data_IF_543621069002
#
_entry.id   IF_543621069002
#
_cell.length_a   1.000
_cell.length_b   1.000
_cell.length_c   1.000
_cell.angle_alpha   90.00
_cell.angle_beta   90.00
_cell.angle_gamma   90.00
#
_symmetry.space_group_name_H-M   'P 1'
#
loop_
_entity.id
_entity.type
_entity.pdbx_description
1 polymer ?
#
# COMPACT_ATOMS: atom_id res chain seq x y z
N UNK A 1 -32.23 39.52 -2.41
CA UNK A 1 -31.71 38.38 -2.90
C UNK A 1 -30.85 37.12 -1.89
N UNK A 2 -31.24 36.35 -1.39
CA UNK A 2 -30.42 35.36 -0.26
C UNK A 2 -29.50 34.17 -1.40
N UNK A 3 -28.97 33.59 -0.56
CA UNK A 3 -27.79 32.68 -1.18
C UNK A 3 -27.49 33.03 -2.29
N UNK A 4 -27.00 33.78 -3.26
CA UNK A 4 -26.82 34.35 -4.23
C UNK A 4 -27.78 34.40 -5.36
N UNK A 5 -28.79 34.62 -5.16
CA UNK A 5 -29.99 34.87 -6.09
C UNK A 5 -30.33 36.29 -6.81
N UNK A 6 -30.13 36.57 -7.82
CA UNK A 6 -30.42 37.10 -8.71
C UNK A 6 -31.58 38.41 -8.64
N UNK A 7 -31.47 39.61 -8.39
CA UNK A 7 -32.79 40.29 -8.11
C UNK A 7 -33.41 41.12 -9.63
N UNK A 8 -34.72 40.71 -9.89
CA UNK A 8 -35.51 40.74 -10.59
C UNK A 8 -36.68 41.16 -10.47
N UNK A 9 -36.42 42.77 -10.83
CA UNK A 9 -37.62 43.25 -10.37
C UNK A 9 -38.11 43.41 -8.95
N UNK A 10 -39.66 43.05 -8.50
CA UNK A 10 -39.87 42.96 -6.87
C UNK A 10 -39.64 41.48 -6.65
N UNK A 11 -39.15 40.38 -7.08
CA UNK A 11 -38.40 39.00 -6.84
C UNK A 11 -37.09 39.14 -7.02
N UNK A 12 -36.75 37.78 -7.05
CA UNK A 12 -34.98 37.24 -7.12
C UNK A 12 -35.49 35.70 -8.16
N UNK A 13 -35.03 35.57 -8.95
CA UNK A 13 -34.35 34.86 -9.41
C UNK A 13 -33.07 33.51 -9.00
N UNK A 14 -34.05 32.60 -8.38
CA UNK A 14 -33.19 31.56 -7.16
C UNK A 14 -31.75 30.64 -8.29
N UNK A 15 -30.89 30.77 -7.63
CA UNK A 15 -29.60 29.81 -8.25
C UNK A 15 -30.04 28.13 -7.85
N UNK A 16 -29.67 27.51 -8.20
CA UNK A 16 -29.98 25.72 -8.56
C UNK A 16 -29.93 25.62 -6.87
N UNK A 17 -30.79 24.97 -6.31
CA UNK A 17 -30.80 24.30 -4.80
C UNK A 17 -31.76 25.21 -3.81
N UNK A 18 -31.94 26.72 -4.14
CA UNK A 18 -33.26 27.27 -3.82
C UNK A 18 -34.20 28.05 -4.42
N UNK A 19 -34.58 27.98 -3.23
CA UNK A 19 -36.72 28.76 -3.87
C UNK A 19 -37.53 29.47 -2.45
N UNK A 20 -38.52 30.65 -2.96
CA UNK A 20 -38.66 31.30 -2.53
C UNK A 20 -38.70 32.84 -2.74
N UNK A 21 -39.45 33.69 -2.61
CA UNK A 21 -39.54 34.81 -3.35
C UNK A 21 -38.30 35.38 -3.14
N UNK A 22 -37.55 35.52 -1.98
CA UNK A 22 -36.02 35.86 -1.47
C UNK A 22 -34.93 34.81 -2.00
N UNK A 23 -35.51 33.55 -2.39
CA UNK A 23 -34.50 32.30 -2.27
C UNK A 23 -34.03 32.18 -0.76
N UNK A 24 -34.75 32.65 0.09
CA UNK A 24 -34.71 31.86 1.30
C UNK A 24 -34.64 30.96 2.11
N UNK A 25 -34.88 29.55 1.22
CA UNK A 25 -35.78 27.88 1.31
C UNK A 25 -34.60 27.27 0.47
N UNK A 26 -34.20 26.32 0.97
CA UNK A 26 -33.42 25.27 0.06
C UNK A 26 -34.31 24.65 -0.65
N UNK A 27 -34.18 24.52 -2.32
CA UNK A 27 -35.07 23.55 -2.82
C UNK A 27 -34.34 22.05 -3.25
N UNK A 28 -35.31 20.93 -1.70
CA UNK A 28 -34.27 19.66 -1.59
C UNK A 28 -34.41 19.35 -2.90
N UNK A 29 -35.63 19.49 -4.03
CA UNK A 29 -35.67 18.98 -5.43
C UNK A 29 -34.04 19.08 -6.02
N UNK A 30 -33.56 20.26 -6.40
CA UNK A 30 -32.26 20.37 -6.77
C UNK A 30 -31.02 20.87 -6.02
N UNK A 31 -31.06 20.14 -4.41
CA UNK A 31 -30.00 20.29 -3.82
C UNK A 31 -29.20 18.94 -3.50
N UNK A 32 -29.60 17.97 -4.49
CA UNK A 32 -29.18 16.46 -4.06
C UNK A 32 -27.65 16.98 -4.83
N UNK A 33 -26.07 16.53 -4.45
CA UNK A 33 -25.31 16.48 -5.21
C UNK A 33 -24.73 15.69 -5.67
N UNK A 34 -23.56 15.42 -6.31
CA UNK A 34 -23.01 13.90 -7.13
C UNK A 34 -24.06 12.94 -7.61
N UNK A 35 -24.82 13.87 -8.29
CA UNK A 35 -26.01 12.70 -8.78
C UNK A 35 -26.91 12.32 -8.00
N UNK A 36 -26.78 12.54 -7.21
CA UNK A 36 -27.89 12.22 -6.09
C UNK A 36 -29.30 12.59 -6.76
N UNK A 37 -30.40 11.11 -6.70
CA UNK A 37 -31.72 11.32 -7.30
C UNK A 37 -32.67 11.95 -6.08
N UNK A 38 -33.63 13.00 -5.99
CA UNK A 38 -34.36 14.09 -5.28
C UNK A 38 -35.83 12.84 -5.14
N UNK A 39 -36.23 12.45 -4.26
CA UNK A 39 -38.00 12.01 -4.41
C UNK A 39 -38.45 13.07 -3.04
N UNK A 40 -38.81 14.35 -3.08
CA UNK A 40 -39.55 14.98 -2.41
C UNK A 40 -38.61 15.71 -1.62
N UNK A 41 -38.03 15.99 -0.24
CA UNK A 41 -37.57 16.36 0.38
C UNK A 41 -35.72 15.65 0.73
N UNK A 42 -36.38 14.45 0.45
CA UNK A 42 -35.23 13.48 0.71
C UNK A 42 -34.14 13.18 -0.99
N UNK A 43 -33.07 13.26 -0.40
CA UNK A 43 -32.23 12.62 -1.72
C UNK A 43 -31.52 10.68 -1.73
N UNK A 44 -31.27 10.46 -2.65
CA UNK A 44 -31.23 9.32 -2.55
C UNK A 44 -29.76 9.08 -3.60
N UNK A 45 -28.72 8.42 -2.39
CA UNK A 45 -27.47 8.99 -2.96
C UNK A 45 -26.61 7.73 -3.95
N UNK A 46 -26.15 7.86 -5.14
CA UNK A 46 -25.46 6.73 -5.77
C UNK A 46 -24.58 5.76 -5.25
N UNK A 47 -23.78 5.36 -5.33
CA UNK A 47 -22.68 4.50 -4.72
C UNK A 47 -21.67 5.48 -5.34
N UNK A 48 -20.51 5.51 -3.65
CA UNK A 48 -19.86 6.67 -3.73
C UNK A 48 -20.13 7.56 -2.89
N UNK A 49 -21.73 7.99 -2.28
CA UNK A 49 -21.42 9.19 -1.86
C UNK A 49 -22.72 9.02 -0.48
N UNK A 50 -22.46 9.59 0.50
CA UNK A 50 -23.50 9.88 1.40
C UNK A 50 -23.77 11.05 2.14
N UNK A 51 -24.91 11.52 2.88
CA UNK A 51 -25.46 12.87 3.72
C UNK A 51 -26.94 13.25 2.70
N UNK A 52 -27.48 14.05 3.72
CA UNK A 52 -28.45 14.44 3.53
C UNK A 52 -28.77 14.97 1.97
N UNK A 53 -27.95 15.54 1.28
CA UNK A 53 -27.59 16.08 -0.02
C UNK A 53 -26.69 15.50 -0.86
N UNK A 54 -26.20 14.12 -0.43
CA UNK A 54 -25.36 13.32 -1.13
C UNK A 54 -24.03 14.35 -1.34
N UNK A 55 -23.69 14.88 -0.74
CA UNK A 55 -22.75 16.03 -0.48
C UNK A 55 -21.14 15.33 0.23
N UNK A 56 -21.05 14.05 0.54
CA UNK A 56 -20.81 13.54 0.72
C UNK A 56 -19.70 12.16 0.43
N UNK A 57 -18.53 12.06 0.01
CA UNK A 57 -18.06 10.86 -0.23
C UNK A 57 -18.29 9.61 0.87
N UNK A 58 -18.93 8.52 0.53
CA UNK A 58 -19.39 7.73 1.47
C UNK A 58 -17.89 6.77 1.75
N UNK A 59 -17.05 6.53 2.30
CA UNK A 59 -15.72 6.42 3.04
C UNK A 59 -16.28 4.46 2.77
N UNK A 60 -17.11 4.50 2.58
CA UNK A 60 -17.05 2.75 2.52
C UNK A 60 -16.63 2.53 0.81
N UNK A 61 -17.61 3.16 -0.09
CA UNK A 61 -16.76 3.38 -1.13
C UNK A 61 -15.53 3.37 -1.60
N UNK A 62 -14.59 3.77 -0.70
CA UNK A 62 -13.40 3.80 -0.59
C UNK A 62 -12.68 2.23 -1.01
N UNK A 63 -13.48 1.32 0.02
CA UNK A 63 -13.09 0.11 0.37
C UNK A 63 -13.19 -0.57 -1.32
N UNK A 64 -12.43 -1.45 -1.59
CA UNK A 64 -12.65 -2.34 -2.92
C UNK A 64 -12.53 -3.99 -2.53
N UNK A 65 -12.73 -4.62 -3.78
CA UNK A 65 -12.83 -5.71 -4.09
C UNK A 65 -13.52 -6.54 -2.96
N UNK A 66 -14.74 -6.08 -2.11
CA UNK A 66 -15.71 -6.38 -0.91
C UNK A 66 -15.33 -6.30 -0.02
N UNK A 67 -14.90 -5.72 0.31
CA UNK A 67 -13.56 -4.95 1.71
C UNK A 67 -15.52 -4.36 2.45
N UNK A 68 -15.13 -4.60 4.04
CA UNK A 68 -16.15 -3.76 4.81
C UNK A 68 -15.55 -2.47 5.40
N UNK A 69 -15.95 -1.60 5.50
CA UNK A 69 -15.86 -0.14 5.58
C UNK A 69 -16.39 0.06 7.24
N UNK A 70 -15.62 0.55 8.02
CA UNK A 70 -15.84 1.18 8.96
C UNK A 70 -15.44 2.75 9.20
N UNK A 71 -16.27 3.42 8.74
CA UNK A 71 -15.37 4.63 8.64
C UNK A 71 -14.45 4.58 7.43
N UNK A 72 -13.56 5.50 7.51
CA UNK A 72 -12.51 5.67 6.32
C UNK A 72 -11.66 4.53 6.57
N UNK A 73 -11.81 3.27 6.98
CA UNK A 73 -10.66 2.03 7.24
C UNK A 73 -11.77 1.06 6.72
N UNK A 74 -10.74 0.22 5.76
CA UNK A 74 -11.01 -0.73 5.55
C UNK A 74 -10.91 -2.17 5.88
N UNK A 75 -11.96 -3.39 5.74
CA UNK A 75 -11.44 -4.72 6.61
C UNK A 75 -11.24 -5.26 5.40
N UNK A 76 -10.03 -5.85 5.19
CA UNK A 76 -9.70 -6.31 4.15
C UNK A 76 -10.16 -8.17 3.84
N UNK A 77 -11.16 -8.56 2.78
CA UNK A 77 -11.24 -9.89 2.96
C UNK A 77 -9.99 -10.36 2.42
N UNK A 78 -9.70 -11.96 2.86
CA UNK A 78 -8.42 -12.85 2.28
C UNK A 78 -7.99 -12.77 1.17
N UNK A 79 -6.65 -12.65 0.64
CA UNK A 79 -6.16 -12.17 -0.59
C UNK A 79 -6.17 -10.69 -1.21
N UNK A 80 -6.74 -10.18 -0.20
CA UNK A 80 -6.72 -8.85 -0.75
C UNK A 80 -6.06 -7.46 0.70
N UNK A 81 -5.23 -6.29 -0.17
CA UNK A 81 -4.14 -5.99 1.02
C UNK A 81 -4.35 -4.60 0.59
N UNK A 82 -3.80 -3.35 1.35
CA UNK A 82 -3.55 -2.11 1.80
C UNK A 82 -4.72 -1.57 2.02
N UNK A 83 -4.76 -0.07 2.12
CA UNK A 83 -5.59 0.82 2.75
C UNK A 83 -6.99 1.02 2.09
N UNK A 84 -7.08 0.73 0.72
CA UNK A 84 -8.20 0.45 0.27
C UNK A 84 -8.68 -1.08 -0.40
N UNK A 85 -8.01 -1.93 0.12
CA UNK A 85 -8.39 -3.84 -0.46
C UNK A 85 -7.96 -3.49 -1.52
N UNK A 86 -7.66 -2.91 -2.42
CA UNK A 86 -6.96 -2.72 -3.72
C UNK A 86 -6.23 -3.77 -4.23
N UNK A 87 -5.09 -4.42 -3.45
CA UNK A 87 -3.81 -5.12 -3.94
C UNK A 87 -4.19 -6.68 -3.98
N UNK A 88 -3.95 -7.00 -4.87
CA UNK A 88 -4.31 -8.94 -4.29
C UNK A 88 -2.92 -9.56 -3.99
N UNK A 89 -2.25 -8.50 -4.10
CA UNK A 89 -0.58 -9.45 -3.67
C UNK A 89 -0.55 -8.75 -2.19
N UNK A 90 -0.01 -9.57 -1.16
CA UNK A 90 0.60 -9.46 0.27
C UNK A 90 1.94 -9.13 -0.31
N UNK A 91 1.74 -7.43 0.49
CA UNK A 91 3.23 -6.80 0.36
C UNK A 91 3.70 -7.58 1.50
N UNK A 92 3.71 -7.95 2.85
CA UNK A 92 4.40 -8.74 3.79
C UNK A 92 4.56 -10.01 3.52
N UNK A 93 4.09 -10.63 2.55
CA UNK A 93 4.43 -12.19 2.21
C UNK A 93 4.64 -12.69 0.64
N UNK A 94 4.90 -11.43 -0.57
CA UNK A 94 5.91 -11.45 -1.51
C UNK A 94 6.90 -12.26 -1.61
N UNK A 95 6.96 -13.23 -1.83
CA UNK A 95 7.84 -14.25 -1.83
C UNK A 95 9.33 -13.37 -2.63
N UNK A 96 10.19 -12.81 -0.91
CA UNK A 96 10.83 -12.37 -1.59
C UNK A 96 11.70 -13.49 -2.65
N UNK A 97 12.36 -13.01 -4.08
CA UNK A 97 12.94 -13.70 -5.02
C UNK A 97 13.92 -14.63 -4.02
N UNK A 98 13.86 -15.98 -4.76
CA UNK A 98 15.08 -16.74 -4.20
C UNK A 98 16.58 -16.21 -4.80
N UNK A 99 16.85 -15.38 -3.16
CA UNK A 99 18.22 -15.35 -3.09
C UNK A 99 19.74 -15.58 -4.27
N UNK A 100 19.88 -15.55 -5.39
CA UNK A 100 20.25 -16.23 -6.18
C UNK A 100 21.88 -15.92 -5.93
N UNK A 101 22.85 -16.80 -4.80
CA UNK A 101 24.13 -17.09 -4.59
C UNK A 101 25.14 -17.87 -5.42
N UNK A 102 26.42 -16.95 -5.83
CA UNK A 102 27.43 -17.30 -7.15
C UNK A 102 28.36 -17.91 -6.16
N UNK A 103 29.23 -18.45 -6.99
CA UNK A 103 30.56 -18.62 -6.11
C UNK A 103 30.04 -19.81 -5.51
N UNK A 104 29.58 -20.48 -5.28
CA UNK A 104 29.19 -22.04 -4.36
C UNK A 104 28.63 -21.13 -3.17
N UNK A 105 28.67 -20.03 -3.15
CA UNK A 105 27.59 -19.41 -1.79
C UNK A 105 25.86 -19.92 -1.49
N UNK A 106 25.65 -19.98 -0.36
CA UNK A 106 24.60 -20.81 0.44
C UNK A 106 23.03 -19.69 0.58
N UNK A 107 21.88 -19.90 0.05
CA UNK A 107 21.37 -19.09 0.26
C UNK A 107 20.47 -18.92 2.00
N UNK A 108 20.31 -18.10 2.57
CA UNK A 108 20.23 -17.86 3.45
C UNK A 108 19.00 -17.16 4.21
N UNK A 109 17.43 -17.44 3.60
CA UNK A 109 16.40 -16.27 3.78
C UNK A 109 16.90 -15.50 2.74
N UNK A 110 17.17 -14.32 3.03
CA UNK A 110 17.26 -13.08 2.65
C UNK A 110 18.98 -12.91 1.63
N UNK A 111 19.77 -13.45 1.94
CA UNK A 111 21.63 -12.90 2.21
C UNK A 111 22.22 -14.58 1.42
N UNK A 112 23.26 -13.66 1.08
CA UNK A 112 23.92 -15.47 1.08
C UNK A 112 25.29 -15.51 1.77
N UNK A 113 25.16 -16.97 2.54
CA UNK A 113 26.89 -17.13 2.79
C UNK A 113 27.45 -17.50 2.27
N UNK A 114 28.37 -16.43 1.80
CA UNK A 114 29.60 -16.57 0.99
C UNK A 114 30.82 -17.60 1.73
N UNK A 115 31.48 -18.30 0.82
CA UNK A 115 32.49 -19.06 1.35
C UNK A 115 33.30 -18.21 1.31
N UNK A 116 34.82 -18.89 2.27
CA UNK A 116 35.84 -18.19 2.55
C UNK A 116 36.36 -17.70 0.76
N UNK A 117 36.79 -16.43 0.62
CA UNK A 117 37.49 -16.47 -0.54
C UNK A 117 36.61 -15.06 -1.55
N UNK A 118 34.70 -15.16 -1.32
CA UNK A 118 34.58 -14.14 -1.22
C UNK A 118 33.50 -13.22 -1.01
N UNK A 119 32.54 -12.53 -1.51
CA UNK A 119 32.41 -11.37 -0.29
C UNK A 119 31.04 -10.94 -1.39
N UNK A 120 30.32 -10.35 -0.75
CA UNK A 120 29.07 -9.23 -1.21
C UNK A 120 27.81 -9.88 -1.53
N UNK A 121 26.46 -9.11 -1.44
CA UNK A 121 25.18 -9.60 -1.25
C UNK A 121 24.82 -10.90 -1.91
N UNK A 122 25.51 -11.19 -3.00
CA UNK A 122 25.25 -12.50 -3.40
C UNK A 122 26.77 -13.03 -3.93
N UNK A 123 28.01 -13.29 -3.36
CA UNK A 123 29.15 -13.68 -3.26
C UNK A 123 29.53 -13.75 -4.71
N UNK A 124 29.12 -12.16 -5.40
CA UNK A 124 29.76 -12.05 -6.45
C UNK A 124 30.83 -11.82 -6.41
N UNK A 125 31.88 -11.14 -5.37
CA UNK A 125 32.97 -10.76 -5.03
C UNK A 125 34.39 -11.49 -4.56
N UNK A 126 35.39 -11.31 -5.42
CA UNK A 126 36.54 -11.98 -4.88
C UNK A 126 37.13 -11.39 -3.68
N UNK A 127 37.10 -12.05 -2.70
CA UNK A 127 38.04 -11.28 -1.22
C UNK A 127 38.74 -12.05 -1.30
N UNK A 128 40.30 -11.47 -1.50
CA UNK A 128 41.43 -12.17 -1.32
C UNK A 128 41.86 -12.47 -0.03
N UNK A 129 41.04 -11.24 1.13
CA UNK A 129 42.15 -11.38 2.80
C UNK A 129 40.93 -12.36 3.34
N UNK A 130 39.90 -13.00 2.92
CA UNK A 130 39.07 -14.09 3.21
C UNK A 130 39.18 -15.62 3.08
N UNK A 131 40.57 -15.79 2.65
CA UNK A 131 41.09 -16.63 2.30
C UNK A 131 41.10 -17.95 3.29
N UNK A 132 40.63 -19.40 2.86
CA UNK A 132 41.62 -20.31 3.61
C UNK A 132 43.18 -20.26 3.59
N UNK A 133 43.74 -20.53 5.02
CA UNK A 133 45.55 -20.88 4.18
C UNK A 133 45.69 -22.18 3.70
N UNK A 134 46.69 -22.19 3.47
CA UNK A 134 47.54 -23.27 2.15
C UNK A 134 46.85 -24.69 3.11
N UNK A 135 46.06 -25.49 2.23
CA UNK A 135 46.14 -26.95 2.63
C UNK A 135 45.06 -27.17 3.55
N UNK A 136 44.38 -26.32 3.50
CA UNK A 136 42.86 -26.23 4.51
C UNK A 136 41.95 -26.72 3.16
N UNK A 137 40.49 -26.70 3.64
CA UNK A 137 39.80 -26.95 2.70
C UNK A 137 38.27 -26.09 3.17
N UNK A 138 37.73 -25.68 2.54
CA UNK A 138 36.79 -24.49 2.46
C UNK A 138 35.63 -24.95 2.20
N UNK A 139 34.30 -25.40 3.15
CA UNK A 139 33.00 -25.86 3.12
C UNK A 139 32.27 -24.89 3.90
N UNK A 140 31.20 -24.33 2.65
CA UNK A 140 30.14 -23.45 2.83
C UNK A 140 30.92 -21.81 3.97
N UNK A 141 30.07 -21.40 4.51
CA UNK A 141 31.91 -20.13 4.88
C UNK A 141 32.92 -20.64 5.81
N UNK A 142 32.64 -21.60 6.22
CA UNK A 142 33.96 -22.20 7.07
C UNK A 142 35.35 -22.68 6.29
N UNK A 143 36.25 -22.45 6.94
CA UNK A 143 37.94 -23.80 6.73
C UNK A 143 37.72 -24.27 7.72
N UNK A 144 38.19 -25.89 7.02
CA UNK A 144 38.68 -26.98 8.19
C UNK A 144 40.37 -27.01 7.91
N UNK A 145 40.33 -26.64 8.90
CA UNK A 145 41.96 -26.69 9.56
C UNK A 145 42.72 -28.03 9.61
N UNK A 146 43.94 -28.62 8.36
CA UNK A 146 44.30 -29.34 8.54
C UNK A 146 45.51 -29.43 10.47
N UNK A 147 45.86 -30.45 10.55
CA UNK A 147 46.43 -30.84 11.85
C UNK A 147 47.62 -30.04 12.16
N UNK A 148 47.51 -29.49 13.42
CA UNK A 148 48.38 -28.65 13.50
C UNK A 148 48.07 -26.79 12.81
N UNK A 149 47.28 -26.99 12.94
CA UNK A 149 47.02 -25.15 12.36
C UNK A 149 44.95 -24.98 13.30
N UNK A 150 44.91 -23.62 13.40
CA UNK A 150 43.89 -23.51 13.98
C UNK A 150 43.11 -22.06 13.73
N UNK A 151 42.13 -21.52 14.12
CA UNK A 151 41.81 -20.09 13.99
C UNK A 151 40.31 -20.39 13.11
N UNK A 152 39.85 -19.02 12.52
CA UNK A 152 38.59 -18.81 11.45
C UNK A 152 39.34 -19.44 9.77
N UNK A 153 39.87 -19.10 9.56
CA UNK A 153 40.99 -19.11 8.74
C UNK A 153 42.07 -20.06 8.17
N UNK A 154 42.76 -20.89 9.51
CA UNK A 154 43.33 -22.19 9.54
C UNK A 154 45.18 -21.06 9.41
N UNK A 155 45.46 -19.93 10.03
CA UNK A 155 46.27 -19.21 9.51
C UNK A 155 47.42 -19.41 10.84
N UNK A 156 47.07 -19.88 11.85
CA UNK A 156 47.32 -19.79 13.48
C UNK A 156 48.09 -21.44 13.11
N UNK A 157 49.58 -21.37 13.67
CA UNK A 157 50.13 -22.59 13.79
C UNK A 157 50.00 -22.74 15.44
#
# INVERSE_FOLDING_TARGET
CENGGTAVGEGCVCPPGYNGTFCQTGDPTKACQNGGTAVGTKCYCPPGFQGPLCEDPDPASACQNGATAFGTVCVCPPGYWGEACHSPTNPFCSPSLPVVCHNGGVANLTECLCPPGYSGPTCETVDATDQCADGSTAVGNRCICPPGRSGPRCDTQ
#
